data_IF_129987484642
#
_entry.id   IF_129987484642
#
_cell.length_a   1.000
_cell.length_b   1.000
_cell.length_c   1.000
_cell.angle_alpha   90.00
_cell.angle_beta   90.00
_cell.angle_gamma   90.00
#
_symmetry.space_group_name_H-M   'P 1'
#
loop_
_entity.id
_entity.type
_entity.pdbx_description
1 polymer ?
#
# COMPACT_ATOMS: atom_id res chain seq x y z
N UNK A 1 13.68 17.46 25.91
CA UNK A 1 13.11 16.77 25.46
C UNK A 1 12.04 17.07 23.98
N UNK A 2 13.21 15.84 23.41
CA UNK A 2 12.73 15.77 21.79
C UNK A 2 11.78 13.91 21.79
N UNK A 3 10.64 14.41 21.52
CA UNK A 3 9.01 13.94 21.46
C UNK A 3 9.37 13.20 20.19
N UNK A 4 9.95 11.65 19.69
CA UNK A 4 10.11 11.43 18.57
C UNK A 4 8.85 10.56 18.00
N UNK A 5 8.18 10.97 17.38
CA UNK A 5 6.43 10.95 17.40
C UNK A 5 6.78 9.66 16.23
N UNK A 6 6.64 8.57 16.69
CA UNK A 6 7.01 7.34 16.22
C UNK A 6 5.97 6.68 15.26
N UNK A 7 5.67 7.74 13.95
CA UNK A 7 4.34 7.27 12.72
C UNK A 7 5.36 6.46 11.68
N UNK A 8 5.06 5.07 11.87
CA UNK A 8 5.67 4.58 10.15
C UNK A 8 4.20 4.17 9.71
N UNK A 9 4.40 4.73 7.78
CA UNK A 9 3.19 4.45 6.69
C UNK A 9 4.05 3.37 5.81
N UNK A 10 3.35 2.98 5.24
CA UNK A 10 3.63 1.74 4.10
C UNK A 10 2.33 2.38 3.82
N UNK A 11 2.46 2.90 2.30
CA UNK A 11 1.24 3.47 1.31
C UNK A 11 1.32 2.89 -0.05
N UNK A 12 0.23 2.11 -0.47
CA UNK A 12 0.11 1.64 -1.81
C UNK A 12 -0.80 2.59 -2.52
N UNK A 13 -0.68 2.01 -3.95
CA UNK A 13 -1.97 2.64 -5.20
C UNK A 13 -3.11 2.90 -4.25
N UNK A 14 -3.57 4.07 -4.19
CA UNK A 14 -4.40 4.88 -3.58
C UNK A 14 -5.12 5.92 -4.18
N UNK A 15 -6.47 5.47 -5.24
CA UNK A 15 -7.24 6.51 -6.21
C UNK A 15 -7.98 6.72 -5.37
N UNK A 16 -9.02 6.37 -4.53
CA UNK A 16 -10.41 6.58 -4.10
C UNK A 16 -9.82 8.37 -3.15
N UNK A 17 -10.89 9.10 -3.51
CA UNK A 17 -10.62 10.66 -2.69
C UNK A 17 -11.02 10.62 -1.60
N UNK A 18 -12.11 9.63 -0.98
CA UNK A 18 -12.39 9.69 0.73
C UNK A 18 -11.30 8.95 1.15
N UNK A 19 -10.23 7.82 0.69
CA UNK A 19 -9.52 7.55 1.02
C UNK A 19 -8.28 8.21 1.47
N UNK A 20 -7.68 8.83 0.35
CA UNK A 20 -7.05 9.83 0.45
C UNK A 20 -7.34 11.04 1.09
N UNK A 21 -8.15 11.40 1.49
CA UNK A 21 -8.31 12.18 2.84
C UNK A 21 -7.92 11.99 4.01
N UNK A 22 -8.44 10.74 4.60
CA UNK A 22 -8.05 10.24 6.12
C UNK A 22 -6.40 10.11 5.75
N UNK A 23 -6.20 9.98 4.74
CA UNK A 23 -4.84 9.65 4.85
C UNK A 23 -3.74 10.89 5.30
N UNK A 24 -4.25 11.79 4.17
CA UNK A 24 -3.95 13.02 4.45
C UNK A 24 -4.21 13.80 5.87
N UNK A 25 -5.04 13.69 6.41
CA UNK A 25 -5.06 13.87 7.82
C UNK A 25 -3.97 13.30 9.07
N UNK A 26 -3.73 12.18 8.59
CA UNK A 26 -2.81 11.35 9.70
C UNK A 26 -1.67 11.64 9.64
N UNK A 27 -1.09 12.26 8.36
CA UNK A 27 0.16 12.57 8.09
C UNK A 27 0.64 14.09 8.53
N UNK A 28 1.94 14.74 8.88
CA UNK A 28 2.63 15.87 9.04
C UNK A 28 2.29 16.46 7.36
N UNK A 29 2.01 18.18 7.40
CA UNK A 29 1.70 19.07 6.74
C UNK A 29 2.89 18.81 4.99
N UNK A 30 4.16 18.84 5.57
CA UNK A 30 5.23 18.40 4.67
C UNK A 30 5.35 17.15 3.72
N UNK A 31 4.39 16.32 4.23
CA UNK A 31 4.09 14.58 3.25
C UNK A 31 3.22 14.87 2.53
N UNK A 32 2.05 16.05 2.52
CA UNK A 32 0.92 16.03 1.66
C UNK A 32 1.03 16.33 0.69
N UNK A 33 1.88 16.70 0.12
CA UNK A 33 2.46 16.90 -1.32
C UNK A 33 2.90 15.71 -2.00
N UNK A 34 3.69 14.71 -1.31
CA UNK A 34 4.07 13.64 -1.75
C UNK A 34 2.77 12.43 -2.40
N UNK A 35 1.66 13.23 -1.48
CA UNK A 35 0.38 12.16 -1.79
C UNK A 35 0.10 12.28 -3.21
N UNK A 36 0.02 13.58 -3.32
CA UNK A 36 -0.61 13.75 -5.02
C UNK A 36 0.22 12.47 -5.99
N UNK A 37 1.63 12.17 -5.76
CA UNK A 37 2.03 10.98 -6.44
C UNK A 37 1.63 9.47 -6.53
N UNK A 38 0.67 9.62 -5.19
CA UNK A 38 0.38 8.15 -5.03
C UNK A 38 -0.55 7.31 -6.26
N UNK A 39 -1.36 7.94 -6.54
CA UNK A 39 -1.88 7.59 -7.75
C UNK A 39 -1.42 6.87 -9.07
N UNK A 40 -0.14 7.35 -8.98
CA UNK A 40 0.97 6.93 -10.27
C UNK A 40 1.87 5.82 -9.79
N UNK A 41 2.01 5.09 -8.52
CA UNK A 41 2.24 4.18 -8.12
C UNK A 41 1.78 2.59 -8.74
N UNK A 42 2.78 2.27 -9.31
CA UNK A 42 2.82 0.94 -10.35
C UNK A 42 2.48 0.05 -9.77
N UNK A 43 1.96 -1.24 -10.01
CA UNK A 43 1.47 -2.72 -9.33
C UNK A 43 3.18 -2.75 -8.25
N UNK A 44 2.96 -3.23 -6.93
CA UNK A 44 4.23 -3.53 -6.26
C UNK A 44 4.74 -2.30 -5.74
N UNK A 45 4.29 -1.16 -6.26
CA UNK A 45 5.31 0.43 -6.24
C UNK A 45 4.13 0.58 -4.49
N UNK A 46 5.32 0.90 -3.49
CA UNK A 46 4.89 1.65 -2.33
C UNK A 46 5.89 2.78 -2.03
N UNK A 47 4.78 4.13 -1.42
CA UNK A 47 5.76 4.97 -0.55
C UNK A 47 5.70 4.67 1.09
N UNK A 48 6.80 4.68 1.03
CA UNK A 48 7.01 4.43 2.52
C UNK A 48 7.48 5.87 3.02
N UNK A 49 6.77 6.48 4.49
CA UNK A 49 7.01 7.78 4.84
C UNK A 49 7.04 7.14 6.30
N UNK A 50 7.51 8.50 7.41
CA UNK A 50 7.88 8.29 8.93
C UNK A 50 9.07 8.24 9.39
N UNK A 51 8.73 8.17 10.79
CA UNK A 51 10.75 8.15 11.51
C UNK A 51 11.52 6.65 11.02
N UNK A 52 10.73 5.83 10.35
CA UNK A 52 11.76 4.94 10.08
C UNK A 52 12.58 4.84 8.87
N UNK A 53 12.18 5.83 8.24
CA UNK A 53 12.89 6.44 6.38
C UNK A 53 13.55 8.19 6.69
N UNK A 54 14.49 8.30 6.77
CA UNK A 54 15.14 9.41 6.65
C UNK A 54 14.50 10.76 5.58
N UNK A 55 14.07 9.84 4.14
CA UNK A 55 13.53 10.62 3.03
C UNK A 55 12.02 9.50 2.41
N UNK A 56 11.23 10.58 1.97
CA UNK A 56 10.08 9.55 1.44
C UNK A 56 10.68 8.91 0.32
N UNK A 57 10.57 7.38 0.31
CA UNK A 57 11.26 6.86 -1.23
C UNK A 57 10.41 6.17 -1.40
N UNK A 58 9.69 5.92 -3.00
CA UNK A 58 9.14 4.77 -3.26
C UNK A 58 10.04 3.68 -3.91
N UNK A 59 9.12 2.54 -2.96
CA UNK A 59 10.15 1.75 -3.04
C UNK A 59 9.15 0.62 -4.15
N UNK A 60 10.02 -0.42 -4.74
CA UNK A 60 9.59 -1.79 -5.70
C UNK A 60 9.33 -3.24 -4.55
N UNK A 61 8.46 -3.22 -4.15
CA UNK A 61 8.54 -4.68 -3.35
C UNK A 61 8.55 -5.99 -4.55
N UNK A 62 9.76 -6.46 -3.95
CA UNK A 62 9.53 -8.11 -5.11
C UNK A 62 8.07 -8.82 -4.46
N UNK A 63 7.93 -9.92 -5.12
CA UNK A 63 6.81 -10.89 -5.42
C UNK A 63 7.59 -11.67 -4.46
N UNK A 64 6.74 -12.24 -3.45
CA UNK A 64 7.34 -13.54 -2.30
C UNK A 64 7.98 -14.56 -2.88
N UNK A 65 8.55 -15.31 -2.48
CA UNK A 65 9.34 -16.72 -2.92
C UNK A 65 8.31 -17.23 -2.99
N UNK A 66 8.13 -18.41 -3.69
CA UNK A 66 7.07 -19.49 -3.79
C UNK A 66 6.94 -20.43 -2.41
N UNK A 67 7.94 -20.15 -1.63
CA UNK A 67 7.64 -20.98 -0.34
C UNK A 67 6.90 -20.25 0.74
N UNK A 68 6.85 -19.07 0.17
CA UNK A 68 5.62 -17.97 1.19
C UNK A 68 4.67 -16.71 0.41
N UNK A 69 3.79 -17.67 -0.78
CA UNK A 69 2.93 -17.04 -1.54
C UNK A 69 1.91 -17.13 -0.57
N UNK A 70 1.17 -16.25 -0.19
CA UNK A 70 -0.34 -15.98 0.72
C UNK A 70 -1.03 -17.31 -0.07
N UNK A 71 -1.88 -17.81 0.96
CA UNK A 71 -2.86 -18.88 0.55
C UNK A 71 -4.15 -17.78 0.19
N UNK A 72 -4.17 -18.65 -0.88
CA UNK A 72 -5.00 -17.49 -1.57
C UNK A 72 -6.60 -17.74 -1.54
N UNK A 73 -7.67 -16.83 -0.62
CA UNK A 73 -8.86 -17.24 -0.33
C UNK A 73 -9.54 -17.11 -1.11
N UNK A 74 -9.54 -16.96 -2.84
CA UNK A 74 -10.17 -16.72 -3.78
C UNK A 74 -10.97 -18.23 -3.87
N UNK A 75 -11.95 -18.69 -3.14
CA UNK A 75 -12.62 -19.83 -3.90
C UNK A 75 -12.85 -19.70 -4.90
N UNK A 76 -12.63 -20.92 -6.14
CA UNK A 76 -12.83 -21.06 -6.87
C UNK A 76 -14.43 -21.52 -7.29
N UNK A 77 -15.48 -20.57 -7.62
CA UNK A 77 -16.59 -20.56 -7.95
C UNK A 77 -17.13 -20.80 -9.32
N UNK A 78 -15.86 -21.36 -10.66
CA UNK A 78 -15.95 -21.31 -11.71
C UNK A 78 -16.47 -22.51 -12.10
N UNK A 79 -15.90 -23.80 -11.38
CA UNK A 79 -16.10 -25.03 -11.90
C UNK A 79 -16.84 -26.23 -11.66
N UNK A 80 -17.84 -25.82 -10.96
CA UNK A 80 -18.56 -27.26 -10.57
C UNK A 80 -20.12 -27.43 -11.29
N UNK A 81 -20.24 -26.72 -12.53
CA UNK A 81 -21.93 -26.92 -13.25
C UNK A 81 -21.42 -26.82 -14.34
N UNK A 82 -20.76 -27.23 -14.89
CA UNK A 82 -20.34 -27.40 -16.45
C UNK A 82 -20.17 -28.77 -17.29
N UNK A 83 -20.04 -29.96 -16.19
CA UNK A 83 -20.11 -31.18 -16.46
C UNK A 83 -20.95 -31.60 -16.72
N UNK A 84 -22.32 -31.37 -16.82
CA UNK A 84 -23.58 -32.16 -17.33
C UNK A 84 -24.34 -31.33 -18.35
N UNK A 85 -23.69 -31.39 -19.64
CA UNK A 85 -24.86 -31.52 -20.68
C UNK A 85 -24.03 -32.79 -21.36
#
# INVERSE_FOLDING_TARGET
MSYIMNSKFIILRLTNKCDKGVIKNLLPDSLKSTFEHLPLLDIGEVLVVGDAIVLPSKIKLDKPKDSHQPLSGTKDIGMKGYDKA
#
